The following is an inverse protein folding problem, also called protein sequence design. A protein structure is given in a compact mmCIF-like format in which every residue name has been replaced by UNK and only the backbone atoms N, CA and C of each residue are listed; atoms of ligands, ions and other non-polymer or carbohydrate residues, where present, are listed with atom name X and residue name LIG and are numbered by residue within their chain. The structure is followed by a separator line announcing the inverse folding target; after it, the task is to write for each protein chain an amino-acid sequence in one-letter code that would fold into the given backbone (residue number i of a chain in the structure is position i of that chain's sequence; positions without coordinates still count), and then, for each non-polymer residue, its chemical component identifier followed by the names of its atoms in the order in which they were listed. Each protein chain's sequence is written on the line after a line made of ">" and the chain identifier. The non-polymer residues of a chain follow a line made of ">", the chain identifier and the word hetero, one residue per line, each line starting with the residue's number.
data_IF_892800142168
#
_entry.id   IF_892800142168
#
_cell.length_a   1.000
_cell.length_b   1.000
_cell.length_c   1.000
_cell.angle_alpha   90.00
_cell.angle_beta   90.00
_cell.angle_gamma   90.00
#
_symmetry.space_group_name_H-M   'P 1'
#
loop_
_entity.id
_entity.type
_entity.pdbx_description
1 polymer ?
#
# COMPACT_ATOMS: atom_id res chain seq x y z
N UNK A 1 -2.54 -7.17 3.57
CA UNK A 1 -1.28 -7.19 2.63
C UNK A 1 -0.18 -6.49 2.61
N UNK A 2 1.34 -6.47 2.99
CA UNK A 2 1.94 -6.01 3.18
C UNK A 2 3.09 -5.98 1.95
N UNK A 3 3.74 -4.94 1.42
CA UNK A 3 4.44 -4.79 0.16
C UNK A 3 4.89 -3.70 0.08
N UNK A 4 6.33 -3.57 -0.83
CA UNK A 4 6.98 -2.65 -1.08
C UNK A 4 6.38 -2.12 -2.52
N UNK A 5 6.28 -0.99 -2.85
CA UNK A 5 6.05 -0.35 -4.03
C UNK A 5 5.93 1.11 -4.15
N UNK A 6 6.97 1.57 -5.53
CA UNK A 6 7.11 3.26 -5.29
C UNK A 6 6.07 3.52 -5.58
N UNK A 7 5.77 5.03 -4.73
CA UNK A 7 4.80 5.98 -5.20
C UNK A 7 3.99 6.30 -6.86
N UNK A 8 4.99 6.31 -7.38
CA UNK A 8 4.67 5.85 -9.03
C UNK A 8 3.72 5.43 -9.61
N UNK A 9 4.66 3.87 -8.95
CA UNK A 9 3.94 2.82 -9.85
C UNK A 9 2.47 2.12 -9.19
N UNK A 10 2.27 3.26 -7.73
CA UNK A 10 1.33 2.10 -7.25
C UNK A 10 -0.43 2.69 -8.18
N UNK A 11 0.08 3.83 -9.09
CA UNK A 11 -1.42 4.02 -10.26
C UNK A 11 -1.60 3.21 -10.80
N UNK A 12 -0.49 2.72 -11.70
CA UNK A 12 -0.28 1.32 -11.94
C UNK A 12 -0.92 -0.21 -11.59
N UNK A 13 -0.74 -0.06 -10.33
CA UNK A 13 -0.56 -1.53 -9.58
C UNK A 13 -2.22 -1.18 -9.26
N UNK A 14 -2.86 -0.63 -9.25
CA UNK A 14 -4.59 -0.33 -8.50
C UNK A 14 -5.25 0.37 -9.82
N UNK A 15 -4.91 0.11 -10.96
CA UNK A 15 -5.39 0.84 -12.87
C UNK A 15 -6.65 0.06 -12.78
N UNK A 16 -6.88 -0.92 -13.00
CA UNK A 16 -7.88 -1.90 -12.60
C UNK A 16 -9.11 -0.89 -11.87
N UNK A 17 -9.04 -0.88 -10.60
CA UNK A 17 -9.87 -0.40 -9.70
C UNK A 17 -10.49 0.70 -9.78
N UNK A 18 -9.49 2.28 -10.10
CA UNK A 18 -9.38 3.59 -11.01
C UNK A 18 -10.42 3.20 -11.64
N UNK A 19 -10.15 2.41 -12.97
CA UNK A 19 -11.24 1.85 -13.88
C UNK A 19 -12.20 1.66 -13.88
N UNK A 20 -12.53 0.98 -12.95
CA UNK A 20 -14.10 0.43 -12.60
C UNK A 20 -14.76 1.49 -11.70
N UNK A 21 -16.41 1.94 -12.50
CA UNK A 21 -17.03 2.73 -12.52
C UNK A 21 -17.63 2.26 -11.16
N UNK A 22 -17.86 1.28 -10.58
CA UNK A 22 -18.73 0.97 -9.60
C UNK A 22 -17.82 0.73 -7.80
N UNK A 23 -16.82 1.69 -8.33
CA UNK A 23 -15.36 1.11 -7.10
C UNK A 23 -15.79 3.31 -7.25
N UNK A 24 -15.68 3.69 -5.93
CA UNK A 24 -15.28 5.34 -5.63
C UNK A 24 -13.85 4.57 -4.96
N UNK A 25 -13.10 6.01 -5.62
CA UNK A 25 -12.10 6.36 -4.52
C UNK A 25 -11.44 7.46 -4.35
N UNK A 26 -10.87 7.44 -2.96
CA UNK A 26 -11.37 8.86 -1.94
C UNK A 26 -9.06 8.88 -1.76
N UNK A 27 -8.76 10.21 -2.32
CA UNK A 27 -7.71 10.17 -1.99
C UNK A 27 -7.36 10.92 -0.77
N UNK A 28 -6.55 10.59 0.14
CA UNK A 28 -5.99 11.65 1.67
C UNK A 28 -4.50 11.93 0.68
N UNK A 29 -4.66 13.12 1.37
CA UNK A 29 -3.48 14.00 1.13
C UNK A 29 -2.57 14.49 2.58
N UNK A 30 -1.46 14.17 2.69
CA UNK A 30 -1.18 14.70 3.57
C UNK A 30 -1.36 13.95 5.05
N UNK A 31 -0.49 14.49 6.46
CA UNK A 31 -0.86 14.24 7.45
C UNK A 31 -1.75 15.64 8.54
N UNK A 32 -1.90 16.18 7.84
CA UNK A 32 -3.10 17.75 8.13
C UNK A 32 -3.65 17.12 8.87
N UNK A 33 -4.46 17.54 9.73
CA UNK A 33 -5.39 17.46 10.81
C UNK A 33 -6.37 19.06 10.12
N UNK A 34 -7.58 19.32 9.88
CA UNK A 34 -8.18 18.05 9.17
C UNK A 34 -8.02 17.60 8.11
N UNK A 35 -7.95 16.46 7.70
CA UNK A 35 -7.52 15.24 6.05
C UNK A 35 -8.29 16.03 5.18
N UNK A 36 -7.57 16.35 3.88
CA UNK A 36 -9.04 16.49 3.07
C UNK A 36 -8.71 15.32 2.01
N UNK A 37 -9.92 14.67 1.62
CA UNK A 37 -10.76 13.97 0.68
C UNK A 37 -11.26 14.31 -0.59
N UNK A 38 -10.47 13.76 -1.13
CA UNK A 38 -10.71 14.03 -2.94
C UNK A 38 -11.62 12.82 -3.43
N UNK A 39 -12.67 12.88 -4.31
CA UNK A 39 -13.42 12.00 -4.79
C UNK A 39 -13.54 12.05 -6.21
N UNK A 40 -12.98 10.90 -6.80
CA UNK A 40 -12.76 11.93 -8.26
C UNK A 40 -12.13 12.37 -9.28
N UNK A 41 -11.27 13.28 -8.47
CA UNK A 41 -10.02 14.15 -9.37
C UNK A 41 -9.12 12.98 -10.00
N UNK A 42 -9.08 13.13 -11.18
CA UNK A 42 -8.41 12.75 -11.57
C UNK A 42 -7.50 11.17 -11.67
N UNK A 43 -7.67 10.20 -12.39
CA UNK A 43 -8.10 8.77 -11.50
C UNK A 43 -6.61 8.57 -11.93
N UNK A 44 -5.54 9.80 -11.09
CA UNK A 44 -4.12 9.38 -11.10
C UNK A 44 -3.90 9.85 -9.27
N UNK A 45 -2.97 8.73 -8.73
CA UNK A 45 -2.64 8.96 -7.68
C UNK A 45 -1.68 9.76 -7.86
N UNK A 46 -1.48 11.20 -7.19
CA UNK A 46 -0.97 12.48 -7.31
C UNK A 46 0.78 11.52 -6.17
N UNK A 47 2.09 12.41 -6.99
CA UNK A 47 3.04 11.73 -6.39
C UNK A 47 2.95 12.02 -4.48
N UNK A 48 1.97 13.09 -4.16
CA UNK A 48 2.07 13.20 -2.63
C UNK A 48 1.07 12.45 -1.94
N UNK A 49 0.17 11.51 -2.25
CA UNK A 49 -0.80 10.83 -1.84
C UNK A 49 -0.07 9.44 -1.06
N UNK A 50 -0.86 9.77 0.10
CA UNK A 50 -0.10 8.77 1.01
C UNK A 50 -1.33 7.73 1.56
N UNK A 51 -2.44 7.93 1.36
CA UNK A 51 -3.48 6.95 1.85
C UNK A 51 -4.94 6.89 0.24
N UNK A 52 -5.05 5.91 -0.82
CA UNK A 52 -5.47 5.49 -1.11
C UNK A 52 -6.99 4.62 -0.46
N UNK A 53 -8.37 5.02 -0.36
CA UNK A 53 -9.27 4.27 0.23
C UNK A 53 -10.40 4.37 -1.13
N UNK A 54 -10.86 3.09 -1.07
CA UNK A 54 -11.89 2.30 -2.18
C UNK A 54 -13.13 1.75 -1.60
N UNK A 55 -14.39 2.73 -2.10
CA UNK A 55 -15.83 2.11 -1.28
C UNK A 55 -16.45 1.69 -3.05
N UNK A 56 -17.77 1.14 -2.28
CA UNK A 56 -17.95 0.54 -3.23
C UNK A 56 -19.51 1.44 -3.26
N UNK A 57 -19.73 2.12 -2.47
CA UNK A 57 -20.88 3.25 -2.49
C UNK A 57 -20.39 4.71 -2.52
N UNK A 58 -21.00 5.95 -2.53
CA UNK A 58 -20.87 7.05 -2.43
C UNK A 58 -20.25 7.38 -1.07
N UNK A 59 -18.99 8.37 -0.97
CA UNK A 59 -18.27 7.71 0.25
C UNK A 59 -18.55 9.27 1.22
N UNK A 60 -18.83 9.04 2.96
CA UNK A 60 -19.36 9.91 3.51
C UNK A 60 -17.76 11.08 4.02
N UNK A 61 -17.60 11.66 3.65
CA UNK A 61 -16.67 12.68 3.50
C UNK A 61 -16.93 13.43 4.73
N UNK A 62 -17.65 13.61 5.52
CA UNK A 62 -17.90 14.57 6.68
C UNK A 62 -16.59 13.97 8.12
N UNK A 63 -16.23 12.92 7.96
CA UNK A 63 -14.66 12.60 8.54
C UNK A 63 -13.79 13.59 8.64
N UNK A 64 -13.05 13.72 9.80
CA UNK A 64 -11.81 14.53 10.49
C UNK A 64 -10.70 13.67 10.72
N UNK A 65 -10.85 12.13 10.45
CA UNK A 65 -9.45 11.61 10.45
C UNK A 65 -9.90 10.40 9.99
N UNK A 66 -8.71 9.29 9.43
CA UNK A 66 -9.29 7.95 8.39
C UNK A 66 -9.73 7.37 9.62
N UNK A 67 -9.69 6.79 10.70
CA UNK A 67 -10.51 6.30 11.50
C UNK A 67 -11.90 6.59 11.67
N UNK A 68 -12.14 7.70 12.05
CA UNK A 68 -13.57 8.16 11.45
C UNK A 68 -14.52 8.25 10.18
N UNK A 69 -13.24 8.10 8.92
CA UNK A 69 -13.76 8.44 7.90
C UNK A 69 -14.47 6.36 7.67
N UNK A 70 -13.61 5.17 8.16
CA UNK A 70 -13.82 3.98 8.02
C UNK A 70 -14.52 3.54 9.23
N UNK A 71 -14.88 4.34 10.04
CA UNK A 71 -16.81 4.27 10.88
C UNK A 71 -17.48 4.48 9.83
N UNK A 72 -17.44 5.56 9.23
CA UNK A 72 -18.76 5.85 8.30
C UNK A 72 -18.63 4.80 6.79
N UNK A 73 -17.65 4.79 6.89
CA UNK A 73 -17.54 3.63 5.34
C UNK A 73 -16.70 2.15 5.66
N UNK A 74 -17.79 1.53 6.28
CA UNK A 74 -17.54 0.08 6.47
C UNK A 74 -17.00 -1.01 5.84
N UNK A 75 -17.85 -0.74 4.73
CA UNK A 75 -16.98 -2.18 3.43
C UNK A 75 -15.86 -0.89 2.82
N UNK A 76 -15.07 -0.11 3.17
CA UNK A 76 -13.95 0.40 2.59
C UNK A 76 -13.03 -0.43 2.66
N UNK A 77 -12.19 -0.52 1.44
CA UNK A 77 -10.58 -0.66 1.58
C UNK A 77 -9.79 0.17 1.33
N UNK A 78 -8.18 0.20 2.14
CA UNK A 78 -7.25 1.19 2.15
C UNK A 78 -5.98 0.60 1.64
N UNK A 79 -5.23 1.34 1.07
CA UNK A 79 -3.71 1.60 0.41
C UNK A 79 -3.44 2.35 0.88
N UNK A 80 -2.32 2.00 2.19
CA UNK A 80 -1.50 3.37 2.62
C UNK A 80 -0.29 3.26 1.75
N UNK A 81 0.29 4.11 1.54
CA UNK A 81 1.66 4.18 0.23
C UNK A 81 2.49 4.50 1.05
N UNK A 82 3.94 3.88 1.35
CA UNK A 82 5.16 3.53 1.53
C UNK A 82 5.81 5.18 0.90
N UNK A 83 6.13 5.65 1.70
CA UNK A 83 7.30 6.79 1.02
C UNK A 83 8.25 6.27 0.85
N UNK A 84 9.09 7.27 -0.12
CA UNK A 84 10.50 6.87 -0.78
C UNK A 84 11.47 8.20 -0.09
N UNK A 85 11.99 7.93 1.05
CA UNK A 85 12.69 8.81 1.87
C UNK A 85 14.33 8.84 1.62
N UNK A 86 14.98 9.64 2.39
CA UNK A 86 16.51 9.73 2.42
C UNK A 86 16.62 8.01 2.99
N UNK A 87 15.95 7.72 3.76
CA UNK A 87 16.20 6.11 4.60
C UNK A 87 15.99 5.18 4.38
N UNK A 88 15.24 5.05 3.00
CA UNK A 88 14.60 4.21 2.78
C UNK A 88 12.97 4.43 1.92
N UNK A 89 12.99 3.04 1.42
CA UNK A 89 11.50 2.51 0.97
C UNK A 89 10.36 2.25 2.31
N UNK A 90 9.64 3.19 2.56
CA UNK A 90 9.18 2.57 3.36
C UNK A 90 8.06 1.25 3.24
N UNK A 91 7.25 0.46 3.90
CA UNK A 91 6.59 -0.32 3.56
C UNK A 91 5.36 0.25 3.47
N UNK A 92 4.37 -0.08 2.31
CA UNK A 92 2.95 0.20 1.58
C UNK A 92 1.76 -1.23 2.52
N UNK A 93 0.46 -0.53 2.36
CA UNK A 93 -0.19 -1.38 3.17
C UNK A 93 -1.47 -2.24 2.62
N UNK A 94 -2.08 -3.01 2.02
CA UNK A 94 -3.56 -3.03 1.73
C UNK A 94 -4.37 -3.73 2.30
N UNK A 95 -5.36 -3.18 3.07
CA UNK A 95 -6.28 -3.67 4.16
C UNK A 95 -8.04 -3.39 3.52
N UNK A 96 -9.01 -4.52 4.06
CA UNK A 96 -9.90 -4.25 4.23
C UNK A 96 -10.68 -4.55 5.59
N UNK A 97 -11.83 -4.07 5.94
CA UNK A 97 -12.34 -4.60 6.79
C UNK A 97 -13.54 -4.33 6.99
N UNK A 98 -14.12 -5.52 6.43
CA UNK A 98 -16.39 -5.42 6.46
C UNK A 98 -16.34 -6.64 6.71
N UNK A 99 -18.10 -6.47 7.19
CA UNK A 99 -19.08 -7.88 7.62
C UNK A 99 -19.48 -8.32 6.12
N UNK A 100 -19.55 -7.30 4.99
CA UNK A 100 -20.22 -7.56 4.14
C UNK A 100 -19.30 -8.61 3.18
N UNK A 101 -20.11 -10.01 2.93
CA UNK A 101 -19.24 -10.56 2.06
C UNK A 101 -19.02 -10.19 0.70
N UNK A 102 -20.17 -9.22 0.08
CA UNK A 102 -20.17 -8.76 -1.45
C UNK A 102 -18.60 -8.24 -1.83
N UNK A 103 -18.60 -6.92 -0.41
CA UNK A 103 -17.28 -6.10 -0.77
C UNK A 103 -16.42 -7.08 -0.20
N UNK A 104 -15.49 -8.03 1.08
CA UNK A 104 -14.86 -9.00 0.90
C UNK A 104 -14.29 -9.41 -0.13
N UNK A 105 -15.39 -9.99 -0.70
CA UNK A 105 -15.16 -10.78 -2.71
C UNK A 105 -14.76 -9.87 -2.93
N UNK A 106 -14.86 -8.66 -3.52
CA UNK A 106 -14.58 -7.82 -4.46
C UNK A 106 -12.98 -6.84 -4.10
N UNK A 107 -12.94 -7.13 -2.64
CA UNK A 107 -11.57 -6.31 -2.15
C UNK A 107 -10.56 -7.34 -2.21
N UNK A 108 -10.83 -9.21 -2.16
CA UNK A 108 -10.23 -10.12 -2.51
C UNK A 108 -9.68 -10.36 -3.75
N UNK A 109 -10.12 -10.12 -5.05
CA UNK A 109 -10.26 -9.81 -6.28
C UNK A 109 -9.52 -8.21 -6.79
N UNK A 110 -9.10 -7.25 -5.71
CA UNK A 110 -8.24 -6.51 -5.69
C UNK A 110 -6.88 -6.97 -5.53
N UNK A 111 -6.75 -7.55 -4.23
CA UNK A 111 -5.60 -8.15 -3.87
C UNK A 111 -5.04 -9.02 -4.40
N UNK A 112 -6.01 -9.91 -5.52
CA UNK A 112 -5.39 -10.67 -6.56
C UNK A 112 -4.65 -10.19 -7.53
N UNK A 113 -5.22 -8.91 -7.83
CA UNK A 113 -4.46 -8.28 -8.91
C UNK A 113 -3.17 -7.78 -8.48
N UNK A 114 -2.95 -6.63 -7.63
CA UNK A 114 -1.72 -6.64 -6.91
C UNK A 114 -1.05 -7.74 -6.85
N UNK A 115 -1.53 -8.77 -6.62
CA UNK A 115 -0.54 -9.75 -6.42
C UNK A 115 0.24 -10.28 -7.48
N UNK A 116 -0.28 -10.24 -8.64
CA UNK A 116 -0.12 -10.36 -9.93
C UNK A 116 0.74 -9.75 -10.41
N UNK A 117 1.01 -7.78 -10.01
CA UNK A 117 1.52 -7.20 -10.43
C UNK A 117 3.13 -6.89 -9.27
N UNK A 118 2.95 -7.89 -8.61
CA UNK A 118 4.02 -7.94 -7.62
C UNK A 118 5.03 -9.44 -7.31
N UNK A 119 6.20 -9.34 -7.19
CA UNK A 119 6.59 -10.17 -6.16
C UNK A 119 6.79 -10.39 -4.96
N UNK A 120 7.22 -11.64 -4.79
CA UNK A 120 7.04 -12.69 -3.04
C UNK A 120 8.06 -13.21 -2.45
N UNK A 121 8.39 -12.47 -1.20
CA UNK A 121 9.38 -13.18 -0.45
C UNK A 121 10.11 -12.10 -0.11
N UNK A 122 10.24 -11.75 1.11
CA UNK A 122 11.62 -11.62 2.13
C UNK A 122 11.98 -11.69 3.27
N UNK A 123 12.90 -11.68 4.02
CA UNK A 123 13.34 -11.54 4.75
C UNK A 123 13.77 -10.60 6.27
N UNK A 124 13.03 -10.67 7.52
CA UNK A 124 12.87 -9.16 8.34
C UNK A 124 14.07 -9.64 8.92
N UNK A 125 15.27 -8.56 9.43
CA UNK A 125 16.61 -8.37 9.75
C UNK A 125 16.85 -7.49 10.79
N UNK A 126 17.37 -7.76 12.05
CA UNK A 126 17.03 -7.22 13.01
C UNK A 126 18.77 -6.61 12.81
N UNK A 127 18.88 -5.49 12.89
CA UNK A 127 20.60 -4.89 12.41
C UNK A 127 21.16 -4.49 13.75
N UNK A 128 20.96 -4.77 14.51
CA UNK A 128 21.53 -5.17 16.19
C UNK A 128 21.92 -6.30 16.08
N UNK A 129 21.04 -7.27 16.08
CA UNK A 129 21.34 -8.89 16.48
C UNK A 129 21.71 -9.57 15.28
N UNK A 130 21.81 -9.45 13.80
CA UNK A 130 21.65 -10.41 12.78
C UNK A 130 20.12 -11.36 12.54
N UNK A 131 19.54 -11.35 13.88
CA UNK A 131 18.54 -12.45 13.93
C UNK A 131 17.52 -11.96 12.54
N UNK A 132 17.18 -12.95 12.08
CA UNK A 132 16.31 -13.19 10.46
C UNK A 132 15.04 -13.93 10.65
N UNK A 133 13.76 -13.65 10.21
CA UNK A 133 12.82 -14.23 9.92
C UNK A 133 12.09 -14.10 8.87
N UNK A 134 11.75 -15.16 8.47
CA UNK A 134 11.14 -15.39 6.76
C UNK A 134 9.68 -14.69 6.60
N UNK A 135 9.89 -13.37 5.47
CA UNK A 135 8.89 -12.84 5.41
C UNK A 135 7.86 -13.55 4.48
N UNK A 136 7.58 -14.69 3.75
CA UNK A 136 7.16 -15.57 2.97
C UNK A 136 6.17 -14.65 2.43
N UNK A 137 4.60 -14.28 3.00
CA UNK A 137 3.56 -12.98 2.63
C UNK A 137 4.21 -11.70 1.97
N UNK A 138 5.34 -11.43 2.63
CA UNK A 138 6.00 -9.87 1.29
C UNK A 138 6.15 -9.82 0.57
N UNK A 139 5.63 -8.75 -0.04
CA UNK A 139 5.80 -7.98 -1.99
C UNK A 139 6.39 -7.24 -1.77
N UNK A 140 6.74 -7.04 -3.19
CA UNK A 140 7.31 -6.14 -3.73
C UNK A 140 7.21 -5.91 -5.18
N UNK A 141 7.11 -4.46 -5.36
CA UNK A 141 6.97 -4.26 -6.88
C UNK A 141 8.22 -4.52 -7.67
N UNK A 142 8.51 -4.66 -9.09
CA UNK A 142 9.83 -4.19 -10.01
C UNK A 142 10.83 -3.27 -9.52
N UNK A 143 10.08 -1.93 -9.58
CA UNK A 143 10.83 -0.85 -9.33
C UNK A 143 11.03 -0.71 -7.69
N UNK A 144 10.51 -1.22 -6.34
CA UNK A 144 10.90 -1.59 -5.41
C UNK A 144 12.29 -2.11 -5.20
N UNK A 145 11.99 -3.25 -5.85
CA UNK A 145 13.73 -4.44 -6.42
C UNK A 145 14.02 -3.47 -6.82
N UNK A 146 14.47 -2.79 -7.85
CA UNK A 146 15.36 -2.25 -8.60
C UNK A 146 15.80 -1.08 -7.41
N UNK A 147 15.25 -0.31 -6.67
CA UNK A 147 15.81 0.37 -5.49
C UNK A 147 16.82 -0.31 -4.65
N UNK A 148 16.31 -1.44 -3.86
CA UNK A 148 16.52 -2.74 -3.00
C UNK A 148 18.02 -2.90 -3.80
N UNK A 149 18.00 -3.65 -4.87
CA UNK A 149 19.29 -3.65 -5.45
C UNK A 149 20.50 -2.60 -5.73
N UNK A 150 20.25 -1.08 -6.02
CA UNK A 150 20.84 -0.29 -5.89
C UNK A 150 21.24 0.25 -4.39
N UNK A 151 20.84 -0.67 -3.35
CA UNK A 151 21.28 -0.54 -2.12
C UNK A 151 20.31 0.43 -0.87
N UNK A 152 18.92 1.22 -1.49
CA UNK A 152 18.01 1.38 -1.03
C UNK A 152 17.11 0.83 -0.18
N UNK A 153 17.53 1.02 1.56
CA UNK A 153 16.78 -0.04 2.42
C UNK A 153 15.42 -0.40 2.37
N UNK A 154 14.67 -1.35 2.37
CA UNK A 154 12.90 -1.53 2.47
C UNK A 154 12.98 -1.25 4.23
N UNK A 155 12.22 -0.62 4.34
CA UNK A 155 11.98 -0.37 5.32
C UNK A 155 10.63 -0.86 6.06
N UNK A 156 10.36 -1.45 7.35
CA UNK A 156 8.85 -2.06 7.63
C UNK A 156 8.15 -0.53 8.38
N UNK A 157 6.33 -0.84 8.48
CA UNK A 157 5.76 -0.14 8.52
C UNK A 157 5.98 0.72 10.14
N UNK A 158 6.47 -0.27 10.94
CA UNK A 158 6.47 -0.23 12.08
C UNK A 158 7.97 -1.12 12.92
N UNK A 159 8.58 -0.75 13.60
CA UNK A 159 9.80 -1.84 14.58
C UNK A 159 11.19 -1.14 13.87
N UNK A 160 12.04 -1.70 14.33
CA UNK A 160 13.63 -1.40 13.78
C UNK A 160 14.64 -2.47 13.21
N UNK A 161 13.30 -3.07 12.26
CA UNK A 161 14.17 -4.64 11.57
C UNK A 161 14.27 -3.20 9.95
N UNK A 162 14.86 -4.32 9.72
CA UNK A 162 15.06 -4.00 7.99
C UNK A 162 14.73 -5.36 6.95
N UNK A 163 14.25 -5.00 6.31
CA UNK A 163 13.38 -6.26 4.99
C UNK A 163 14.70 -6.08 3.75
N UNK A 164 14.69 -7.53 3.92
CA UNK A 164 15.49 -7.55 2.85
C UNK A 164 14.59 -8.96 1.81
N UNK A 165 15.04 -8.16 0.70
CA UNK A 165 14.15 -8.99 -0.58
C UNK A 165 14.54 -10.40 -0.90
N UNK A 166 14.09 -10.91 -1.37
CA UNK A 166 14.62 -12.54 -2.02
C UNK A 166 15.02 -12.28 -3.61
N UNK A 167 16.52 -12.92 -3.51
CA UNK A 167 16.83 -12.82 -4.91
C UNK A 167 17.73 -10.91 -5.31
N UNK A 168 18.34 -11.38 -3.94
CA UNK A 168 19.88 -10.26 -3.59
C UNK A 168 21.09 -11.18 -4.73
N UNK A 169 20.66 -11.58 -6.01
CA UNK A 169 21.83 -12.64 -6.66
C UNK A 169 22.76 -11.46 -6.62
N UNK A 170 23.67 -11.63 -5.11
CA UNK A 170 25.25 -11.37 -5.28
C UNK A 170 26.07 -11.93 -7.12
N UNK A 171 26.13 -10.58 -7.89
CA UNK A 171 27.47 -11.15 -9.07
C UNK A 171 28.38 -11.43 -8.52
N UNK A 172 29.26 -12.51 -7.77
CA UNK A 172 30.09 -12.70 -7.84
C UNK A 172 31.44 -12.42 -8.95
#
# INVERSE_FOLDING_TARGET
>A
MQLHVLPDEVGALVSDLLDDSSVFVTVVEGARIPLQFYVNEERLCPPQCSVLIFTLSPPVLSARSIYKFLGFNPDASVLQIGQLTSAGLSESWLSAMTGNKDAMKRWKQTAKLVRRATQKGAVAVNPKTGATAPMKGHRFSTGARALYLKGTAMLPWAGTNIIELIGKTVAE
#
